data_IF_979528170579
#
_entry.id   IF_979528170579
#
_cell.length_a   1.000
_cell.length_b   1.000
_cell.length_c   1.000
_cell.angle_alpha   90.00
_cell.angle_beta   90.00
_cell.angle_gamma   90.00
#
_symmetry.space_group_name_H-M   'P 1'
#
loop_
_entity.id
_entity.type
_entity.pdbx_description
1 polymer ?
#
# COMPACT_ATOMS: atom_id res chain seq x y z
N UNK A 1 2.55 7.02 35.74
CA UNK A 1 2.73 7.12 34.50
C UNK A 1 1.54 7.95 33.89
N UNK A 2 1.99 9.33 32.86
CA UNK A 2 1.12 10.54 32.30
C UNK A 2 0.51 9.44 31.03
N UNK A 3 -0.96 9.62 30.96
CA UNK A 3 -1.68 9.81 29.98
C UNK A 3 -1.53 10.62 28.96
N UNK A 4 -1.68 10.05 27.18
CA UNK A 4 -1.47 11.34 26.58
C UNK A 4 -2.45 12.52 26.33
N UNK A 5 -3.42 12.62 27.24
CA UNK A 5 -4.18 13.14 27.23
C UNK A 5 -4.06 14.43 27.99
N UNK A 6 -3.21 14.24 29.43
CA UNK A 6 -2.37 14.82 30.22
C UNK A 6 -1.80 15.57 29.53
N UNK A 7 -0.51 14.73 28.93
CA UNK A 7 0.84 15.57 28.24
C UNK A 7 0.38 16.57 27.32
N UNK A 8 -0.93 16.30 26.32
CA UNK A 8 -1.60 17.47 24.98
C UNK A 8 -1.89 18.29 26.18
N UNK A 9 -2.51 18.40 26.85
CA UNK A 9 -3.46 19.51 28.10
C UNK A 9 -2.52 20.65 28.27
N UNK A 10 -1.26 19.85 29.26
CA UNK A 10 -0.17 20.46 29.67
C UNK A 10 0.34 21.15 28.30
N UNK A 11 1.08 20.36 27.56
CA UNK A 11 1.43 21.19 25.97
C UNK A 11 0.99 22.19 25.69
N UNK A 12 -0.76 22.25 25.73
CA UNK A 12 -1.19 23.25 25.16
C UNK A 12 -0.73 24.86 26.21
N UNK A 13 -1.69 24.32 27.23
CA UNK A 13 -1.31 25.18 28.56
C UNK A 13 0.07 25.92 28.19
N UNK A 14 1.32 25.06 28.59
CA UNK A 14 2.69 25.75 28.15
C UNK A 14 2.88 26.61 27.01
N UNK A 15 2.07 26.27 25.73
CA UNK A 15 2.66 27.12 24.36
C UNK A 15 1.47 28.31 24.49
N UNK A 16 0.62 28.50 25.45
CA UNK A 16 0.05 29.68 25.50
C UNK A 16 0.59 30.80 26.34
N UNK A 17 1.78 30.06 27.14
CA UNK A 17 1.99 30.83 28.49
C UNK A 17 3.89 31.60 28.22
N UNK A 18 4.00 32.58 28.77
CA UNK A 18 5.55 32.69 28.92
C UNK A 18 6.43 31.85 29.82
N UNK A 19 7.77 32.28 29.42
CA UNK A 19 8.48 31.31 30.36
C UNK A 19 8.33 31.46 31.98
N UNK A 20 8.08 32.51 32.57
CA UNK A 20 7.67 32.78 33.82
C UNK A 20 6.58 31.85 34.37
N UNK A 21 5.83 31.53 33.80
CA UNK A 21 4.27 31.09 33.78
C UNK A 21 4.22 29.55 33.57
N UNK A 22 5.45 29.26 32.38
CA UNK A 22 5.61 27.64 32.37
C UNK A 22 6.24 27.11 33.48
N UNK A 23 7.01 28.07 34.04
CA UNK A 23 7.69 27.64 35.58
C UNK A 23 6.46 27.38 36.32
N UNK A 24 5.65 28.18 36.83
CA UNK A 24 4.73 27.70 37.75
C UNK A 24 3.76 26.51 37.08
N UNK A 25 3.35 26.39 36.40
CA UNK A 25 2.48 25.24 35.29
C UNK A 25 3.62 23.91 35.99
N UNK A 26 4.68 24.01 35.76
CA UNK A 26 5.60 23.18 35.88
C UNK A 26 5.83 22.74 37.67
N UNK A 27 5.62 23.53 38.63
CA UNK A 27 5.87 23.16 39.85
C UNK A 27 4.79 22.58 40.45
N UNK A 28 3.28 23.33 39.64
CA UNK A 28 2.00 22.67 40.32
C UNK A 28 2.26 21.34 39.93
N UNK A 29 2.25 20.70 38.38
CA UNK A 29 2.33 20.04 38.27
C UNK A 29 3.61 18.78 38.77
N UNK A 30 4.57 19.14 39.63
CA UNK A 30 5.62 18.31 39.65
C UNK A 30 6.40 17.76 38.37
N UNK A 31 6.37 18.39 37.16
CA UNK A 31 7.19 18.10 35.95
C UNK A 31 8.30 18.83 36.10
N UNK A 32 9.48 18.32 35.21
CA UNK A 32 10.65 19.03 34.99
C UNK A 32 11.11 19.09 33.52
N UNK A 33 11.45 20.69 33.39
CA UNK A 33 11.87 21.39 31.50
C UNK A 33 11.99 20.39 30.57
N UNK A 34 12.59 18.85 31.35
CA UNK A 34 12.91 17.75 30.05
C UNK A 34 11.78 16.97 30.02
N UNK A 35 10.46 16.81 30.57
CA UNK A 35 9.71 16.39 30.08
C UNK A 35 8.75 17.04 28.98
N UNK A 36 8.81 18.48 29.35
CA UNK A 36 8.10 19.19 28.06
C UNK A 36 8.83 19.19 27.02
N UNK A 37 10.04 19.11 26.88
CA UNK A 37 10.89 19.57 25.56
C UNK A 37 10.83 17.77 24.89
N UNK A 38 10.82 16.79 25.93
CA UNK A 38 10.47 14.91 25.07
C UNK A 38 8.91 15.46 24.64
N UNK A 39 8.03 15.58 25.11
CA UNK A 39 6.69 15.41 25.08
C UNK A 39 6.40 16.75 23.58
N UNK A 40 7.27 17.72 23.56
CA UNK A 40 6.47 18.76 22.41
C UNK A 40 7.52 17.60 21.61
N UNK A 41 8.92 17.04 21.25
CA UNK A 41 9.76 15.94 20.18
C UNK A 41 8.62 15.25 20.02
N UNK A 42 7.90 14.25 21.36
CA UNK A 42 6.61 13.41 20.95
C UNK A 42 5.73 14.08 19.88
N UNK A 43 4.64 15.11 20.60
CA UNK A 43 3.71 15.58 19.87
C UNK A 43 4.32 15.83 18.44
N UNK A 44 5.51 16.44 17.63
CA UNK A 44 5.96 16.46 16.08
C UNK A 44 6.19 15.03 16.09
N UNK A 45 6.65 14.14 16.63
CA UNK A 45 6.64 12.67 16.01
C UNK A 45 5.27 12.05 15.59
N UNK A 46 4.04 12.40 15.73
CA UNK A 46 2.96 12.08 15.86
C UNK A 46 3.13 10.99 17.18
N UNK A 47 3.73 11.00 18.21
CA UNK A 47 3.69 9.69 19.19
C UNK A 47 2.61 10.35 19.80
N UNK A 48 2.27 11.37 20.37
CA UNK A 48 1.19 12.15 21.75
C UNK A 48 -0.20 11.14 20.92
N UNK A 49 -0.53 11.59 19.90
CA UNK A 49 -1.98 11.17 19.12
C UNK A 49 -1.74 9.87 18.52
N UNK A 50 -0.64 9.05 18.40
CA UNK A 50 -1.07 7.70 18.41
C UNK A 50 -0.68 6.73 20.09
N UNK A 51 -0.53 7.65 20.88
CA UNK A 51 -0.94 7.05 22.55
C UNK A 51 -2.58 6.74 22.80
N UNK A 52 -3.64 8.00 22.48
CA UNK A 52 -4.61 8.47 21.91
C UNK A 52 -5.38 7.00 21.66
N UNK A 53 -5.12 7.00 19.99
CA UNK A 53 -5.01 5.84 19.19
C UNK A 53 -4.28 4.43 19.33
N UNK A 54 -4.88 3.88 20.94
CA UNK A 54 -4.29 2.51 21.08
C UNK A 54 -4.45 1.50 20.18
N UNK A 55 -4.47 1.47 18.97
CA UNK A 55 -4.04 0.37 18.11
C UNK A 55 -2.58 0.13 17.69
N UNK A 56 -2.12 -0.35 18.73
CA UNK A 56 -1.07 -1.54 18.47
C UNK A 56 -1.46 -2.30 16.91
N UNK A 57 -0.24 -1.56 16.12
CA UNK A 57 -0.44 -2.83 14.94
C UNK A 57 0.05 -2.17 13.57
N UNK A 58 0.78 -2.68 12.91
CA UNK A 58 1.22 -2.27 11.31
C UNK A 58 -0.11 -1.74 10.78
N UNK A 59 0.20 -0.48 10.30
CA UNK A 59 -1.34 0.03 9.41
C UNK A 59 -1.90 -1.20 8.61
N UNK A 60 -3.07 -1.27 8.61
CA UNK A 60 -3.46 -2.38 7.07
C UNK A 60 -2.77 -1.14 6.21
N UNK A 61 -1.78 -2.29 5.06
CA UNK A 61 -1.50 -1.67 4.11
C UNK A 61 -2.79 -1.47 3.47
N UNK A 62 -3.40 -0.23 3.14
CA UNK A 62 -4.46 -0.13 2.34
C UNK A 62 -4.19 -1.42 1.21
N UNK A 63 -5.26 -2.11 1.42
CA UNK A 63 -5.74 -3.66 0.09
C UNK A 63 -5.32 -3.32 -1.48
N UNK A 64 -4.29 -3.03 -2.05
CA UNK A 64 -4.31 -1.96 -3.28
C UNK A 64 -5.46 -3.31 -4.30
N UNK A 65 -6.84 -1.93 -4.40
CA UNK A 65 -7.51 -2.43 -4.86
C UNK A 65 -7.59 -3.00 -6.51
N UNK A 66 -6.38 -3.06 -7.12
CA UNK A 66 -5.89 -3.55 -7.97
C UNK A 66 -5.46 -5.00 -7.86
N UNK A 67 -5.05 -5.49 -7.01
CA UNK A 67 -4.46 -6.93 -6.60
C UNK A 67 -5.46 -7.66 -7.10
N UNK A 68 -6.89 -7.68 -6.74
CA UNK A 68 -7.89 -8.97 -7.40
C UNK A 68 -7.87 -8.68 -8.92
N UNK A 69 -7.76 -7.60 -9.59
CA UNK A 69 -7.74 -7.56 -11.09
C UNK A 69 -6.96 -7.85 -11.42
N UNK A 70 -5.19 -7.67 -11.40
CA UNK A 70 -3.98 -8.05 -11.08
C UNK A 70 -4.02 -9.46 -11.42
N UNK A 71 -4.27 -10.27 -9.86
CA UNK A 71 -4.69 -11.99 -10.57
C UNK A 71 -5.56 -12.23 -11.63
N UNK A 72 -6.46 -11.78 -11.48
CA UNK A 72 -7.82 -12.19 -12.76
C UNK A 72 -7.03 -11.99 -14.21
N UNK A 73 -6.22 -10.68 -14.23
CA UNK A 73 -5.82 -10.62 -15.31
C UNK A 73 -4.44 -11.50 -15.92
N UNK A 74 -3.84 -12.05 -15.15
CA UNK A 74 -2.68 -12.74 -14.72
C UNK A 74 -3.35 -14.16 -15.03
N UNK A 75 -4.55 -14.75 -14.21
CA UNK A 75 -4.95 -16.22 -14.89
C UNK A 75 -5.50 -16.12 -16.39
N UNK A 76 -6.57 -14.97 -17.06
CA UNK A 76 -6.62 -14.74 -18.59
C UNK A 76 -5.38 -14.84 -18.84
N UNK A 77 -4.44 -13.94 -18.89
CA UNK A 77 -2.86 -14.12 -19.73
C UNK A 77 -2.77 -15.42 -20.25
N UNK A 78 -2.66 -16.29 -19.20
CA UNK A 78 -2.10 -17.42 -18.76
C UNK A 78 -2.88 -18.30 -19.79
N UNK A 79 -4.48 -18.44 -19.76
CA UNK A 79 -4.87 -19.03 -20.31
C UNK A 79 -5.13 -18.89 -21.67
N UNK A 80 -5.15 -17.59 -22.33
CA UNK A 80 -5.16 -17.59 -23.81
C UNK A 80 -3.41 -17.81 -23.94
N UNK A 81 -1.94 -17.84 -23.73
CA UNK A 81 -1.03 -18.28 -23.96
C UNK A 81 -0.61 -19.76 -24.15
N UNK A 82 -2.30 -20.30 -23.50
CA UNK A 82 -2.07 -21.56 -23.49
C UNK A 82 -2.70 -22.03 -24.84
N UNK A 83 -3.72 -21.44 -24.97
CA UNK A 83 -4.77 -21.28 -26.05
C UNK A 83 -3.83 -21.23 -27.50
N UNK A 84 -3.19 -20.33 -27.31
CA UNK A 84 -2.21 -19.62 -28.50
C UNK A 84 -0.78 -20.87 -29.03
N UNK A 85 -0.46 -21.25 -27.79
CA UNK A 85 0.29 -22.38 -28.15
C UNK A 85 -0.10 -23.62 -29.07
N UNK A 86 -1.41 -24.36 -28.25
CA UNK A 86 -1.82 -24.80 -28.93
C UNK A 86 -2.65 -25.06 -30.67
N UNK A 87 -2.67 -23.63 -30.58
CA UNK A 87 -3.28 -23.51 -31.67
C UNK A 87 -1.93 -23.29 -32.87
N UNK A 88 -0.56 -22.38 -32.75
CA UNK A 88 0.77 -22.42 -33.37
C UNK A 88 1.05 -23.85 -33.50
N UNK A 89 1.00 -25.07 -32.69
CA UNK A 89 1.23 -26.24 -32.90
C UNK A 89 0.33 -26.74 -34.16
N UNK A 90 -1.06 -26.94 -33.63
CA UNK A 90 -1.97 -26.96 -34.75
C UNK A 90 -1.87 -26.74 -36.51
N UNK A 91 -1.36 -25.53 -36.37
CA UNK A 91 -0.46 -24.90 -37.66
C UNK A 91 0.69 -25.26 -38.24
N UNK A 92 1.49 -25.85 -37.22
CA UNK A 92 2.68 -26.22 -37.41
C UNK A 92 2.58 -27.92 -38.07
N UNK A 93 1.80 -28.28 -37.27
CA UNK A 93 1.47 -29.94 -38.22
C UNK A 93 0.56 -29.60 -39.36
N UNK A 94 0.13 -28.84 -39.33
CA UNK A 94 -0.75 -28.62 -40.46
C UNK A 94 0.48 -28.38 -41.78
N UNK A 95 1.15 -27.59 -41.38
CA UNK A 95 2.67 -27.11 -42.70
C UNK A 95 3.07 -28.33 -43.09
N UNK A 96 3.77 -29.31 -41.79
CA UNK A 96 4.42 -29.98 -41.97
C UNK A 96 3.57 -31.41 -42.82
N UNK A 97 2.27 -31.62 -42.64
CA UNK A 97 1.46 -32.69 -42.86
C UNK A 97 1.45 -31.99 -44.53
N UNK A 98 1.33 -30.96 -45.42
CA UNK A 98 1.04 -30.01 -46.39
C UNK A 98 2.19 -30.93 -46.90
N UNK A 99 3.57 -30.57 -46.46
CA UNK A 99 4.60 -30.80 -47.05
C UNK A 99 4.83 -32.04 -47.62
N UNK A 100 4.56 -33.09 -46.51
CA UNK A 100 5.05 -34.49 -46.85
C UNK A 100 3.99 -35.14 -48.00
N UNK A 101 2.94 -34.41 -47.70
CA UNK A 101 1.85 -35.15 -48.37
C UNK A 101 1.98 -34.22 -50.21
N UNK A 102 2.28 -33.17 -49.94
CA UNK A 102 2.68 -32.41 -51.68
C UNK A 102 1.12 -31.49 -51.90
N UNK A 103 0.35 -31.66 -50.72
CA UNK A 103 -0.67 -30.81 -50.91
C UNK A 103 -0.75 -29.17 -50.63
N UNK A 104 -0.88 -28.59 -52.04
CA UNK A 104 -0.57 -27.12 -51.46
C UNK A 104 -1.60 -26.56 -50.70
N UNK A 105 -1.57 -26.29 -49.46
CA UNK A 105 -2.61 -25.92 -48.47
C UNK A 105 -2.77 -24.45 -48.94
N UNK A 106 -4.01 -24.65 -49.34
CA UNK A 106 -4.54 -23.04 -49.87
C UNK A 106 -4.68 -22.11 -48.27
N UNK A 107 -4.11 -21.53 -48.57
CA UNK A 107 -3.60 -20.34 -47.14
C UNK A 107 -5.04 -19.48 -47.69
N UNK A 108 -6.01 -19.83 -46.99
CA UNK A 108 -7.36 -18.78 -46.69
C UNK A 108 -6.79 -17.56 -45.97
N UNK A 109 -6.18 -16.82 -46.29
CA UNK A 109 -6.01 -14.99 -45.86
C UNK A 109 -7.49 -14.80 -45.78
N UNK A 110 -8.02 -14.61 -44.60
CA UNK A 110 -9.11 -13.85 -44.13
C UNK A 110 -8.57 -12.68 -43.64
N UNK A 111 -8.52 -11.91 -44.57
CA UNK A 111 -8.30 -10.26 -44.16
C UNK A 111 -10.20 -9.95 -43.84
N UNK A 112 -10.06 -10.02 -42.55
CA UNK A 112 -11.68 -9.49 -41.69
C UNK A 112 -10.96 -8.03 -41.36
N UNK A 113 -11.30 -6.91 -42.30
CA UNK A 113 -11.14 -5.56 -41.47
C UNK A 113 -12.42 -5.46 -41.55
N UNK A 114 -13.55 -5.18 -40.49
CA UNK A 114 -13.87 -4.47 -39.95
C UNK A 114 -14.44 -4.17 -38.36
#
# INVERSE_FOLDING_TARGET
MHTAEYKLRILQETDTCNEGQIGAILRREGLYSSHLTTWRRQRQAGQLAALTDNKRGRKPTPENPLSAEVERLRRENQRLGQRLEQAELIIDIQKKASAILNITLATQHNDNND
#
